data_IF_457579179879
#
_entry.id   IF_457579179879
#
_cell.length_a   1.000
_cell.length_b   1.000
_cell.length_c   1.000
_cell.angle_alpha   90.00
_cell.angle_beta   90.00
_cell.angle_gamma   90.00
#
_symmetry.space_group_name_H-M   'P 1'
#
loop_
_entity.id
_entity.type
_entity.pdbx_description
1 polymer ?
#
# COMPACT_ATOMS: atom_id res chain seq x y z
N UNK A 1 -9.99 21.03 -19.97
CA UNK A 1 -9.81 19.63 -20.46
C UNK A 1 -8.14 19.24 -19.40
N UNK A 2 -7.83 17.96 -18.84
CA UNK A 2 -6.77 18.03 -18.35
C UNK A 2 -6.17 17.11 -19.22
N UNK A 3 -4.95 17.29 -19.86
CA UNK A 3 -4.05 16.10 -20.59
C UNK A 3 -3.46 15.18 -19.70
N UNK A 4 -3.88 14.06 -20.02
CA UNK A 4 -3.14 12.71 -19.42
C UNK A 4 -2.55 11.56 -20.08
N UNK A 5 -1.58 10.83 -20.18
CA UNK A 5 -0.98 9.61 -20.23
C UNK A 5 -1.40 8.50 -19.61
N UNK A 6 -2.20 7.76 -20.13
CA UNK A 6 -2.67 6.58 -19.67
C UNK A 6 -2.76 5.27 -20.06
N UNK A 7 -2.01 4.34 -19.56
CA UNK A 7 -1.44 3.42 -20.09
C UNK A 7 -1.31 2.29 -19.47
N UNK A 8 -1.51 2.28 -17.84
CA UNK A 8 -1.73 0.75 -16.97
C UNK A 8 -2.26 1.17 -15.86
N UNK A 9 -3.35 2.86 -15.87
CA UNK A 9 -3.92 2.86 -14.77
C UNK A 9 -5.16 2.80 -14.03
N UNK A 10 -4.83 1.92 -13.10
CA UNK A 10 -6.25 1.40 -12.54
C UNK A 10 -7.11 2.39 -11.95
N UNK A 11 -8.60 2.61 -12.97
CA UNK A 11 -9.50 3.70 -12.04
C UNK A 11 -10.89 2.79 -11.39
N UNK A 12 -10.93 2.22 -10.36
CA UNK A 12 -12.14 1.86 -9.63
C UNK A 12 -13.56 3.16 -9.53
N UNK A 13 -14.58 2.67 -9.81
CA UNK A 13 -15.86 3.04 -9.39
C UNK A 13 -15.92 3.21 -7.56
N UNK A 14 -16.00 4.19 -7.30
CA UNK A 14 -16.61 4.38 -5.81
C UNK A 14 -17.92 3.83 -5.43
N UNK A 15 -18.55 4.20 -6.53
CA UNK A 15 -20.26 3.69 -6.73
C UNK A 15 -20.51 2.45 -6.95
N UNK A 16 -19.64 1.59 -7.79
CA UNK A 16 -19.88 0.46 -8.15
C UNK A 16 -19.25 -0.87 -8.10
N UNK A 17 -17.80 -0.06 -7.35
CA UNK A 17 -17.06 -1.19 -7.18
C UNK A 17 -15.92 -2.26 -8.11
N UNK A 18 -16.25 -1.54 -9.28
CA UNK A 18 -15.98 -1.94 -10.47
C UNK A 18 -14.46 -1.19 -11.29
N UNK A 19 -14.08 -1.77 -11.83
CA UNK A 19 -12.91 -0.90 -13.48
C UNK A 19 -13.83 0.09 -13.57
N UNK A 20 -13.47 1.42 -14.34
CA UNK A 20 -14.05 2.25 -15.37
C UNK A 20 -13.17 3.27 -15.79
N UNK A 21 -13.30 3.65 -16.74
CA UNK A 21 -12.62 4.33 -17.62
C UNK A 21 -12.40 5.74 -17.98
N UNK A 22 -11.40 6.27 -17.72
CA UNK A 22 -11.01 7.36 -17.36
C UNK A 22 -12.06 8.49 -18.24
N UNK A 23 -12.76 9.96 -17.37
CA UNK A 23 -13.82 10.10 -18.32
C UNK A 23 -13.17 11.37 -19.63
N UNK A 24 -13.91 11.29 -20.88
CA UNK A 24 -13.01 11.55 -21.71
C UNK A 24 -13.74 13.35 -21.90
N UNK A 25 -14.56 13.53 -21.17
CA UNK A 25 -15.08 15.05 -20.92
C UNK A 25 -14.59 15.65 -21.00
N UNK A 26 -13.64 15.30 -19.57
CA UNK A 26 -12.75 15.64 -18.58
C UNK A 26 -11.45 15.60 -18.64
N UNK A 27 -10.51 14.29 -19.43
CA UNK A 27 -10.04 14.08 -19.59
C UNK A 27 -9.41 13.69 -21.18
N UNK A 28 -8.11 14.29 -21.39
CA UNK A 28 -7.94 14.34 -23.03
C UNK A 28 -6.67 13.06 -22.47
N UNK A 29 -6.64 12.17 -23.41
CA UNK A 29 -5.66 10.93 -23.27
C UNK A 29 -4.52 11.34 -24.56
N UNK A 30 -3.33 11.26 -23.74
CA UNK A 30 -2.30 11.33 -24.88
C UNK A 30 -1.83 10.28 -25.05
N UNK A 31 -0.44 10.22 -26.11
CA UNK A 31 -0.51 8.99 -27.26
C UNK A 31 0.99 8.27 -26.53
N UNK A 32 1.63 9.24 -25.58
CA UNK A 32 3.09 9.12 -24.90
C UNK A 32 3.21 10.06 -23.66
N UNK A 33 3.96 9.70 -22.96
CA UNK A 33 4.14 10.11 -21.25
C UNK A 33 5.06 11.37 -22.08
N UNK A 34 4.75 13.06 -21.10
CA UNK A 34 4.67 13.92 -21.79
C UNK A 34 6.48 14.19 -21.05
N UNK A 35 6.15 13.73 -20.18
CA UNK A 35 7.84 13.61 -18.86
C UNK A 35 8.09 11.63 -18.83
N UNK A 36 9.05 11.35 -19.11
CA UNK A 36 9.46 9.93 -18.34
C UNK A 36 11.11 9.76 -18.21
N UNK A 37 11.41 9.45 -16.96
CA UNK A 37 12.70 9.20 -16.99
C UNK A 37 13.34 7.82 -17.81
N UNK A 38 14.47 8.36 -18.38
CA UNK A 38 14.46 6.79 -19.31
C UNK A 38 14.88 5.57 -18.90
N UNK A 39 15.57 5.99 -17.67
CA UNK A 39 15.88 4.74 -16.83
C UNK A 39 14.73 3.75 -15.50
N UNK A 40 13.82 4.66 -16.19
CA UNK A 40 12.48 3.95 -14.98
C UNK A 40 11.73 2.96 -16.30
N UNK A 41 11.89 2.18 -15.50
CA UNK A 41 11.21 0.51 -15.86
C UNK A 41 9.56 0.80 -14.78
N UNK A 42 8.41 1.12 -15.48
CA UNK A 42 7.43 0.70 -14.54
C UNK A 42 6.77 -0.36 -14.48
N UNK A 43 6.85 -0.62 -13.26
CA UNK A 43 6.16 -1.99 -12.85
C UNK A 43 4.37 -2.10 -13.40
N UNK A 44 3.58 -3.05 -13.67
CA UNK A 44 2.77 -2.88 -13.72
C UNK A 44 1.60 -2.72 -12.47
N UNK A 45 0.58 -1.88 -12.33
CA UNK A 45 0.10 -1.32 -11.36
C UNK A 45 -1.00 -2.17 -10.63
N UNK A 46 -0.94 -3.09 -10.67
CA UNK A 46 -2.07 -4.44 -9.80
C UNK A 46 -1.26 -4.64 -9.35
N UNK A 47 0.29 -5.07 -9.72
CA UNK A 47 1.68 -5.32 -8.98
C UNK A 47 2.53 -4.47 -8.07
N UNK A 48 2.50 -3.61 -8.87
CA UNK A 48 2.78 -2.37 -7.85
C UNK A 48 1.83 -2.12 -6.40
N UNK A 49 0.27 -2.31 -6.72
CA UNK A 49 -0.46 -2.43 -5.48
C UNK A 49 -0.18 -3.26 -4.56
N UNK A 50 -0.17 -4.79 -4.85
CA UNK A 50 0.63 -5.76 -3.79
C UNK A 50 1.56 -5.47 -3.50
N UNK A 51 2.73 -5.14 -3.75
CA UNK A 51 4.15 -4.47 -3.09
C UNK A 51 3.84 -3.88 -2.18
N UNK A 52 3.56 -2.63 -2.63
CA UNK A 52 2.89 -1.79 -1.32
C UNK A 52 1.93 -1.87 -0.77
N UNK A 53 1.47 -2.91 -1.04
CA UNK A 53 0.23 -3.38 0.45
C UNK A 53 1.18 -4.25 1.13
N UNK A 54 2.10 -5.40 1.06
CA UNK A 54 3.13 -5.99 1.38
C UNK A 54 3.99 -5.23 2.44
N UNK A 55 4.68 -4.25 1.95
CA UNK A 55 6.03 -3.13 2.32
C UNK A 55 5.85 -1.58 3.00
N UNK A 56 4.07 -1.97 2.96
CA UNK A 56 4.06 -0.29 3.30
C UNK A 56 4.00 -0.03 4.82
N UNK A 57 4.76 0.80 5.35
CA UNK A 57 4.45 0.93 7.08
C UNK A 57 6.16 0.62 7.64
N UNK A 58 6.41 0.85 8.99
CA UNK A 58 7.76 0.68 9.48
C UNK A 58 8.08 -0.77 9.62
N UNK A 59 6.40 -1.84 10.18
CA UNK A 59 6.46 -2.87 10.36
C UNK A 59 5.77 -3.26 9.97
N UNK A 60 6.05 -3.51 8.65
CA UNK A 60 4.54 -4.56 7.61
C UNK A 60 4.19 -5.50 8.38
N UNK A 61 4.87 -6.79 8.20
CA UNK A 61 4.65 -8.47 8.84
C UNK A 61 4.53 -7.63 10.22
N UNK A 62 4.45 -6.99 10.80
CA UNK A 62 3.34 -7.09 12.97
C UNK A 62 3.35 -5.26 12.98
N UNK A 63 2.07 -4.88 11.94
CA UNK A 63 1.59 -4.14 11.77
C UNK A 63 0.52 -3.71 13.18
N UNK A 64 0.35 -2.82 13.73
CA UNK A 64 -0.71 -2.61 15.03
C UNK A 64 -2.03 -2.22 14.06
N UNK A 65 -3.16 -2.77 15.48
CA UNK A 65 -4.40 -2.93 14.76
C UNK A 65 -5.56 -1.98 14.17
N UNK A 66 -4.56 -0.42 14.17
CA UNK A 66 -5.40 0.51 12.98
C UNK A 66 -4.41 0.50 11.78
N UNK A 67 -2.85 0.27 11.60
CA UNK A 67 -2.21 0.00 10.44
C UNK A 67 -2.96 -1.31 9.22
N UNK A 68 -2.88 -2.33 10.27
CA UNK A 68 -4.15 -3.40 9.65
C UNK A 68 -5.43 -3.35 9.08
N UNK A 69 -6.22 -2.69 10.30
CA UNK A 69 -7.50 -2.23 9.43
C UNK A 69 -7.34 -1.68 8.15
N UNK A 70 -6.31 -0.39 8.46
CA UNK A 70 -6.31 0.13 7.16
C UNK A 70 -5.97 -1.00 5.83
N UNK A 71 -5.41 -1.57 5.52
CA UNK A 71 -4.90 -2.47 4.79
C UNK A 71 -5.72 -3.40 4.48
N UNK A 72 -6.56 -4.04 5.39
CA UNK A 72 -7.82 -4.81 5.48
C UNK A 72 -8.50 -3.93 4.41
N UNK A 73 -9.16 -3.18 4.98
CA UNK A 73 -10.22 -1.89 4.34
C UNK A 73 -9.68 -1.79 2.71
N UNK A 74 -8.74 -1.79 2.30
CA UNK A 74 -7.97 -1.79 0.87
C UNK A 74 -8.43 -2.92 0.76
N UNK A 75 -7.81 -3.81 0.89
CA UNK A 75 -7.87 -5.33 0.27
C UNK A 75 -9.48 -5.82 0.18
N UNK A 76 -10.59 -5.22 1.02
CA UNK A 76 -11.94 -5.76 1.05
C UNK A 76 -12.34 -4.76 -0.09
N UNK A 77 -12.18 -3.74 -0.16
CA UNK A 77 -12.18 -2.45 -0.79
C UNK A 77 -13.71 -1.66 0.22
N UNK A 78 -13.52 -1.76 1.46
CA UNK A 78 -14.45 -1.83 2.00
C UNK A 78 -14.21 -0.02 2.65
N UNK A 79 -13.82 0.52 2.59
CA UNK A 79 -13.56 2.02 3.09
C UNK A 79 -14.38 3.04 2.71
N UNK A 80 -14.90 3.96 3.12
CA UNK A 80 -15.50 4.66 3.45
C UNK A 80 -15.08 6.33 3.57
N UNK A 81 -15.56 7.19 3.35
CA UNK A 81 -15.24 8.89 3.69
C UNK A 81 -15.83 8.42 5.46
N UNK A 82 -14.72 9.51 6.17
CA UNK A 82 -14.29 9.60 7.24
C UNK A 82 -14.90 10.48 7.78
N UNK A 83 -15.85 10.80 8.64
CA UNK A 83 -16.39 13.01 9.20
C UNK A 83 -15.29 12.86 10.70
N UNK A 84 -14.78 11.82 11.41
CA UNK A 84 -14.61 12.11 12.41
C UNK A 84 -13.53 11.09 12.79
N UNK A 85 -12.20 11.02 13.32
CA UNK A 85 -11.55 10.09 13.33
C UNK A 85 -12.20 9.15 14.87
N UNK A 86 -13.70 9.45 15.37
CA UNK A 86 -14.35 8.83 16.02
C UNK A 86 -14.47 7.18 15.71
N UNK A 87 -14.84 7.62 14.34
CA UNK A 87 -15.83 6.24 13.42
C UNK A 87 -14.81 5.48 13.16
N UNK A 88 -13.42 5.49 13.31
CA UNK A 88 -12.34 4.53 13.24
C UNK A 88 -11.44 4.64 14.61
N UNK A 89 -11.95 4.67 15.51
CA UNK A 89 -11.65 4.22 17.13
C UNK A 89 -11.18 5.34 17.86
N UNK A 90 -10.88 6.94 17.17
CA UNK A 90 -10.49 7.46 17.73
C UNK A 90 -8.71 8.35 17.48
N UNK A 91 -8.23 8.36 18.34
CA UNK A 91 -6.53 8.95 18.92
C UNK A 91 -6.35 7.56 19.53
N UNK A 92 -5.43 6.74 19.34
CA UNK A 92 -4.93 6.00 20.22
C UNK A 92 -4.39 6.30 21.36
N UNK A 93 -4.39 5.40 22.42
CA UNK A 93 -3.74 5.59 23.44
C UNK A 93 -3.02 4.41 23.84
N UNK A 94 -1.38 4.72 23.47
CA UNK A 94 -0.56 3.19 24.01
C UNK A 94 0.42 3.27 24.75
N UNK A 95 0.36 2.52 26.10
CA UNK A 95 1.05 2.14 27.13
C UNK A 95 2.19 2.04 26.65
N UNK A 96 3.52 3.06 27.04
CA UNK A 96 5.24 2.47 27.07
C UNK A 96 5.16 1.37 27.25
N UNK A 97 5.61 0.89 26.00
CA UNK A 97 6.46 -1.10 25.74
C UNK A 97 7.88 -1.01 26.45
N UNK A 98 8.71 -1.96 26.97
CA UNK A 98 10.10 -1.99 27.16
C UNK A 98 10.27 -3.19 26.65
N UNK A 99 11.23 -3.85 26.08
CA UNK A 99 11.63 -5.20 26.02
C UNK A 99 13.60 -5.11 26.28
N UNK A 100 13.95 -6.20 26.85
CA UNK A 100 15.31 -6.62 26.88
C UNK A 100 15.55 -7.15 25.67
N UNK A 101 17.42 -6.44 24.85
CA UNK A 101 17.68 -6.26 23.84
C UNK A 101 19.11 -6.77 24.53
N UNK A 102 19.36 -8.17 23.88
CA UNK A 102 20.96 -8.17 23.50
C UNK A 102 21.39 -8.21 22.55
N UNK A 103 22.30 -7.06 22.50
CA UNK A 103 22.68 -6.42 21.41
C UNK A 103 24.44 -7.17 21.29
N UNK A 104 24.63 -8.10 19.66
CA UNK A 104 26.05 -8.50 19.76
C UNK A 104 27.01 -7.41 19.78
N UNK A 105 27.96 -8.03 20.36
CA UNK A 105 29.87 -7.13 19.96
C UNK A 105 29.87 -7.12 18.36
N UNK A 106 31.31 -6.32 18.55
CA UNK A 106 31.52 -5.67 16.84
C UNK A 106 30.54 -5.50 16.04
N UNK A 107 31.03 -4.94 14.91
CA UNK A 107 30.66 -3.57 13.91
C UNK A 107 29.77 -5.01 12.63
N UNK A 108 30.14 -5.68 12.70
CA UNK A 108 29.72 -6.85 11.69
C UNK A 108 28.83 -7.72 11.99
N UNK A 109 28.62 -8.33 13.22
CA UNK A 109 27.52 -8.93 13.71
C UNK A 109 26.31 -8.26 14.44
N UNK A 110 26.26 -7.50 15.00
CA UNK A 110 25.53 -5.93 14.86
C UNK A 110 24.83 -5.71 13.84
N UNK A 111 25.18 -5.34 12.78
CA UNK A 111 24.91 -5.21 11.15
C UNK A 111 24.22 -6.45 10.66
N UNK A 112 24.40 -7.88 10.92
CA UNK A 112 23.95 -9.17 10.55
C UNK A 112 22.45 -8.97 11.21
N UNK A 113 22.35 -8.53 12.52
CA UNK A 113 21.47 -8.73 13.73
C UNK A 113 20.57 -7.67 12.96
N UNK A 114 20.77 -6.53 12.77
CA UNK A 114 19.86 -5.29 12.24
C UNK A 114 19.57 -5.68 11.01
N UNK A 115 19.99 -6.17 10.37
CA UNK A 115 19.33 -6.59 8.64
C UNK A 115 18.75 -7.84 8.96
N UNK A 116 18.71 -8.90 9.59
CA UNK A 116 17.78 -10.34 9.99
C UNK A 116 16.56 -9.10 10.82
N UNK A 117 16.42 -8.79 12.05
CA UNK A 117 15.11 -7.89 12.48
C UNK A 117 15.03 -6.78 11.44
N UNK A 118 15.34 -6.29 10.35
CA UNK A 118 14.57 -5.20 9.31
C UNK A 118 13.93 -6.66 8.41
N UNK A 119 14.94 -7.49 7.76
CA UNK A 119 13.63 -8.53 6.60
C UNK A 119 12.87 -8.94 7.42
N UNK A 120 12.83 -9.24 8.40
CA UNK A 120 11.55 -10.06 9.84
C UNK A 120 10.57 -9.07 9.79
N UNK A 121 10.72 -8.02 9.36
CA UNK A 121 9.73 -6.73 9.81
C UNK A 121 9.15 -6.29 8.09
N UNK A 122 9.87 -6.32 7.13
CA UNK A 122 9.56 -5.39 6.18
C UNK A 122 8.76 -6.19 5.04
N UNK A 123 7.87 -6.84 5.12
CA UNK A 123 7.20 -7.56 4.23
C UNK A 123 6.33 -8.57 5.08
N UNK A 124 5.39 -8.20 4.28
CA UNK A 124 3.83 -9.14 4.82
C UNK A 124 3.36 -10.07 3.90
N UNK A 125 3.98 -11.15 3.80
CA UNK A 125 3.36 -12.76 3.02
C UNK A 125 2.02 -12.86 3.14
N UNK A 126 1.15 -12.81 4.22
CA UNK A 126 0.59 -13.42 4.70
C UNK A 126 -0.92 -13.02 4.20
N UNK A 127 -0.62 -11.57 3.42
CA UNK A 127 -2.16 -10.78 3.29
C UNK A 127 -2.78 -12.06 2.01
N UNK A 128 -4.31 -11.95 1.80
CA UNK A 128 -4.61 -12.49 0.71
C UNK A 128 -5.71 -11.30 -0.09
N UNK A 129 -5.01 -11.44 -1.00
CA UNK A 129 -5.72 -10.70 -2.11
C UNK A 129 -6.76 -11.39 -2.96
N UNK A 130 -7.01 -12.17 -3.01
CA UNK A 130 -8.17 -13.07 -3.83
C UNK A 130 -9.67 -12.07 -3.54
N UNK A 131 -10.00 -11.27 -2.82
CA UNK A 131 -11.38 -10.09 -2.84
C UNK A 131 -10.47 -8.95 -3.92
N UNK A 132 -9.39 -8.27 -3.24
CA UNK A 132 -8.65 -7.54 -4.10
C UNK A 132 -9.00 -7.68 -5.71
N UNK A 133 -7.96 -8.93 -6.06
CA UNK A 133 -8.13 -9.29 -7.39
C UNK A 133 -9.91 -9.51 -8.26
N UNK A 134 -10.19 -9.96 -7.52
CA UNK A 134 -12.08 -9.75 -7.72
C UNK A 134 -12.47 -8.87 -7.96
N UNK A 135 -11.89 -7.61 -7.15
CA UNK A 135 -12.55 -6.27 -7.52
C UNK A 135 -11.63 -6.00 -8.52
N UNK A 136 -10.54 -5.74 -8.69
CA UNK A 136 -10.07 -5.35 -9.90
C UNK A 136 -10.08 -5.88 -11.45
N UNK A 137 -10.60 -7.45 -11.36
CA UNK A 137 -10.78 -8.06 -12.68
C UNK A 137 -12.59 -7.91 -13.21
N UNK A 138 -12.63 -7.82 -12.70
CA UNK A 138 -14.63 -7.55 -12.55
C UNK A 138 -14.32 -6.20 -13.65
#
# INVERSE_FOLDING_TARGET
RVKAYLSDNLLLSHVLRKPREANRSVVTRLDQPPLWPAELTAQPAVQALYDVLRTVGARAKERDPIDSRIIDSVINGAGSLIDSQNQVGGYPDYPPQRRSLEVPEGKEARRAWLDEMAAGLDTNWDLDFTKLEKLIKR
#
